data_IF_104818556559
#
_entry.id   IF_104818556559
#
_cell.length_a   1.000
_cell.length_b   1.000
_cell.length_c   1.000
_cell.angle_alpha   90.00
_cell.angle_beta   90.00
_cell.angle_gamma   90.00
#
_symmetry.space_group_name_H-M   'P 1'
#
loop_
_entity.id
_entity.type
_entity.pdbx_description
1 polymer ?
#
# COMPACT_ATOMS: atom_id res chain seq x y z
N UNK A 1 5.17 -12.51 -0.44
CA UNK A 1 6.30 -12.00 0.57
C UNK A 1 7.34 -11.11 -0.22
N UNK A 2 7.85 -11.34 -1.20
CA UNK A 2 9.05 -10.25 -1.66
C UNK A 2 8.60 -9.14 -1.96
N UNK A 3 7.50 -8.36 -2.20
CA UNK A 3 6.98 -7.16 -1.93
C UNK A 3 7.15 -6.37 -0.51
N UNK A 4 6.68 -7.16 0.37
CA UNK A 4 6.64 -6.39 1.91
C UNK A 4 8.13 -7.04 2.31
N UNK A 5 8.96 -7.59 1.83
CA UNK A 5 10.72 -7.50 2.36
C UNK A 5 11.16 -6.15 1.75
N UNK A 6 11.02 -5.93 -0.06
CA UNK A 6 11.58 -5.13 -0.68
C UNK A 6 10.93 -3.71 0.20
N UNK A 7 9.46 -3.99 0.55
CA UNK A 7 9.28 -2.49 1.47
C UNK A 7 9.66 -2.45 2.47
N UNK A 8 9.80 -3.09 3.55
CA UNK A 8 11.11 -2.89 4.78
C UNK A 8 12.57 -3.05 4.69
N UNK A 9 13.12 -3.18 3.28
CA UNK A 9 14.99 -3.33 3.27
C UNK A 9 14.80 -2.10 2.65
N UNK A 10 14.14 -1.71 1.42
CA UNK A 10 14.81 -0.89 0.61
C UNK A 10 13.99 0.22 0.63
N UNK A 11 12.59 -0.39 0.06
CA UNK A 11 11.79 1.53 -0.14
C UNK A 11 11.57 2.01 0.83
N UNK A 12 11.44 1.71 1.90
CA UNK A 12 11.01 2.38 3.46
C UNK A 12 12.39 3.65 4.17
N UNK A 13 13.22 2.72 3.90
CA UNK A 13 15.06 3.47 4.49
C UNK A 13 15.13 4.38 3.60
N UNK A 14 14.82 3.99 2.11
CA UNK A 14 15.53 4.86 1.12
C UNK A 14 14.11 6.31 1.30
N UNK A 15 12.89 6.15 1.23
CA UNK A 15 11.97 6.94 0.80
C UNK A 15 12.45 8.59 2.37
N UNK A 16 11.59 7.28 3.43
CA UNK A 16 12.55 7.86 4.29
C UNK A 16 13.44 8.33 4.65
N UNK A 17 14.63 8.17 4.42
CA UNK A 17 16.28 9.09 4.28
C UNK A 17 15.95 10.34 3.58
N UNK A 18 15.34 10.38 2.32
CA UNK A 18 14.77 11.01 1.27
C UNK A 18 14.15 12.41 2.09
N UNK A 19 13.21 11.82 2.74
CA UNK A 19 12.19 13.15 3.42
C UNK A 19 12.55 13.97 4.21
N UNK A 20 13.67 12.82 5.27
CA UNK A 20 14.37 13.65 5.99
C UNK A 20 15.44 14.80 6.00
N UNK A 21 16.21 14.28 4.73
CA UNK A 21 17.13 15.65 4.04
C UNK A 21 16.39 16.29 3.86
N UNK A 22 14.96 16.42 3.28
CA UNK A 22 13.75 17.57 2.82
C UNK A 22 13.51 18.26 4.16
N UNK A 23 13.60 17.79 5.39
CA UNK A 23 13.34 17.71 6.54
C UNK A 23 11.09 17.88 6.49
N UNK A 24 11.10 16.95 5.68
CA UNK A 24 9.88 16.24 6.27
C UNK A 24 9.48 14.90 6.24
N UNK A 25 8.27 15.07 7.04
CA UNK A 25 7.91 13.63 8.17
C UNK A 25 6.44 13.36 7.70
N UNK A 26 6.02 13.72 6.27
CA UNK A 26 5.02 12.56 5.90
C UNK A 26 4.96 11.63 4.63
N UNK A 27 4.74 10.63 4.67
CA UNK A 27 5.10 9.21 4.46
C UNK A 27 3.56 9.23 3.87
N UNK A 28 3.44 9.10 2.45
CA UNK A 28 2.14 9.38 2.02
C UNK A 28 2.19 7.76 1.23
N UNK A 29 1.33 6.67 1.71
CA UNK A 29 1.33 5.51 0.93
C UNK A 29 0.12 4.84 0.78
N UNK A 30 -0.16 4.80 -0.65
CA UNK A 30 -1.66 4.33 -1.18
C UNK A 30 -1.60 3.14 -1.41
N UNK A 31 -3.04 2.28 -1.29
CA UNK A 31 -3.22 0.68 -1.24
C UNK A 31 -4.25 0.87 -2.21
N UNK A 32 -3.83 0.90 -3.55
CA UNK A 32 -5.09 0.80 -4.81
C UNK A 32 -5.60 -1.10 -5.01
N UNK A 33 -6.51 -1.27 -4.74
CA UNK A 33 -7.51 -2.00 -4.89
C UNK A 33 -7.00 -2.93 -3.68
N UNK A 34 -7.27 -2.45 -2.59
CA UNK A 34 -7.21 -2.97 -0.90
C UNK A 34 -7.87 -4.41 -0.55
N UNK A 35 -8.99 -4.63 -1.61
CA UNK A 35 -9.85 -5.42 -0.94
C UNK A 35 -10.64 -5.13 0.10
N UNK A 36 -10.40 -6.42 1.01
CA UNK A 36 -10.79 -6.70 2.44
C UNK A 36 -10.16 -6.24 3.57
N UNK A 37 -9.09 -5.75 3.53
CA UNK A 37 -7.92 -4.89 3.97
C UNK A 37 -6.63 -5.39 4.70
N UNK A 38 -6.71 -6.58 4.13
CA UNK A 38 -4.94 -7.52 4.96
C UNK A 38 -4.00 -6.68 4.32
N UNK A 39 -3.94 -6.22 3.31
CA UNK A 39 -2.41 -5.93 2.81
C UNK A 39 -2.00 -4.69 3.28
N UNK A 40 -3.31 -3.68 3.21
CA UNK A 40 -2.81 -2.39 4.29
C UNK A 40 -2.50 -2.37 5.31
N UNK A 41 -3.32 -3.47 6.31
CA UNK A 41 -2.68 -3.73 7.73
C UNK A 41 -1.61 -4.57 7.71
N UNK A 42 -1.32 -5.18 6.72
CA UNK A 42 0.09 -5.76 6.63
C UNK A 42 1.11 -4.56 6.60
N UNK A 43 0.96 -3.81 5.80
CA UNK A 43 1.78 -2.32 5.60
C UNK A 43 1.90 -1.46 7.02
N UNK A 44 0.99 -1.97 7.25
CA UNK A 44 0.49 -1.06 8.71
C UNK A 44 1.27 -1.68 10.05
N UNK A 45 1.44 -2.71 10.01
CA UNK A 45 2.28 -3.70 10.65
C UNK A 45 3.76 -3.11 10.72
N UNK A 46 4.25 -3.20 8.97
CA UNK A 46 5.11 -3.11 8.88
C UNK A 46 5.82 -1.58 9.49
N UNK A 47 5.11 -0.54 9.02
CA UNK A 47 5.41 -0.04 9.11
C UNK A 47 5.74 0.89 10.87
N UNK A 48 4.40 0.07 11.44
CA UNK A 48 4.65 0.59 13.16
C UNK A 48 6.20 -0.07 13.31
N UNK A 49 6.28 -1.47 13.23
CA UNK A 49 7.81 -2.09 13.32
C UNK A 49 9.03 -1.34 13.00
N UNK A 50 8.95 -0.51 11.45
CA UNK A 50 10.20 0.34 11.33
C UNK A 50 10.25 1.53 11.80
N UNK A 51 9.08 2.28 11.96
CA UNK A 51 9.34 3.64 13.11
C UNK A 51 9.51 3.32 14.70
N UNK A 52 8.72 1.97 15.03
CA UNK A 52 8.94 1.75 16.18
C UNK A 52 8.81 2.83 17.42
N UNK A 53 9.18 3.18 18.59
CA UNK A 53 9.30 4.36 18.96
C UNK A 53 9.53 5.85 18.57
N UNK A 54 9.48 6.09 17.10
CA UNK A 54 9.74 7.51 16.63
C UNK A 54 8.01 7.89 15.65
N UNK A 55 7.73 6.45 15.87
CA UNK A 55 5.98 6.25 15.49
C UNK A 55 5.10 7.46 15.19
N UNK A 56 5.23 8.42 16.33
CA UNK A 56 4.66 9.87 16.90
C UNK A 56 5.17 10.71 15.79
N UNK A 57 6.42 10.87 15.15
CA UNK A 57 7.20 11.90 15.01
C UNK A 57 6.94 12.12 13.04
N UNK A 58 6.00 10.88 12.75
CA UNK A 58 5.99 10.41 11.50
C UNK A 58 4.59 10.83 10.94
N UNK A 59 4.08 11.41 9.88
CA UNK A 59 2.96 10.79 9.32
C UNK A 59 2.77 10.05 8.34
N UNK A 60 2.50 9.04 8.77
CA UNK A 60 2.76 8.15 7.73
C UNK A 60 1.44 6.77 7.75
N UNK A 61 0.64 7.33 7.86
CA UNK A 61 -1.13 6.53 7.92
C UNK A 61 -1.38 5.80 6.34
N UNK A 62 -2.21 4.96 5.71
CA UNK A 62 -2.19 4.20 4.59
C UNK A 62 -3.38 4.76 4.04
N UNK A 63 -3.18 5.33 2.50
CA UNK A 63 -5.16 5.68 2.30
C UNK A 63 -4.69 4.15 1.05
N UNK A 64 -5.98 3.44 1.78
CA UNK A 64 -6.65 1.95 1.25
C UNK A 64 -8.34 2.23 0.55
N UNK A 65 -8.15 1.88 -0.72
CA UNK A 65 -9.16 2.37 -1.68
C UNK A 65 -9.58 0.94 -2.50
N UNK A 66 -10.61 0.60 -2.32
CA UNK A 66 -11.15 -0.34 -3.40
C UNK A 66 -12.71 0.55 -4.07
N UNK A 67 -13.38 -0.36 -5.13
CA UNK A 67 -14.34 0.01 -6.03
C UNK A 67 -15.91 -0.54 -4.84
N UNK A 68 -15.04 -1.73 -4.19
CA UNK A 68 -16.52 -2.47 -3.34
C UNK A 68 -16.48 -2.12 -1.97
N UNK A 69 -18.05 -1.00 -1.65
CA UNK A 69 -17.97 -0.95 -0.15
C UNK A 69 -18.42 -2.11 0.50
N UNK A 70 -18.65 -3.34 0.03
CA UNK A 70 -18.87 -4.74 0.56
C UNK A 70 -17.62 -4.80 1.25
N UNK A 71 -16.25 -4.86 0.59
CA UNK A 71 -15.00 -5.26 0.98
C UNK A 71 -14.17 -4.02 1.72
N UNK A 72 -14.68 -3.04 1.71
CA UNK A 72 -14.13 -1.46 2.21
C UNK A 72 -15.02 -1.65 3.95
N UNK A 73 -16.62 -2.44 3.88
CA UNK A 73 -16.92 -2.90 5.13
C UNK A 73 -15.99 -3.48 6.31
N UNK A 74 -15.59 -4.76 5.66
CA UNK A 74 -14.95 -5.65 6.37
C UNK A 74 -13.27 -5.27 6.43
N UNK A 75 -13.37 -4.38 5.84
CA UNK A 75 -11.57 -3.75 5.80
C UNK A 75 -11.53 -2.82 6.86
N UNK A 76 -12.96 -2.06 7.01
CA UNK A 76 -13.19 -1.03 8.45
C UNK A 76 -13.10 -1.67 9.66
N UNK A 77 -14.24 -2.82 9.78
CA UNK A 77 -14.08 -3.30 10.73
C UNK A 77 -12.83 -4.45 11.19
N UNK A 78 -11.81 -4.52 10.44
CA UNK A 78 -10.52 -5.20 10.73
C UNK A 78 -10.82 -6.48 11.64
N UNK A 79 -11.89 -7.49 10.71
CA UNK A 79 -11.88 -8.35 11.82
C UNK A 79 -11.83 -9.74 10.90
N UNK A 80 -11.17 -10.73 11.02
CA UNK A 80 -10.99 -12.19 9.76
C UNK A 80 -11.06 -13.65 10.86
N UNK A 81 -10.84 -14.13 10.21
CA UNK A 81 -10.85 -15.98 10.69
C UNK A 81 -9.77 -16.01 10.83
N UNK A 82 -9.59 -17.02 10.94
CA UNK A 82 -7.48 -17.23 11.42
C UNK A 82 -6.98 -17.48 10.43
N UNK A 83 -7.73 -18.40 8.89
CA UNK A 83 -7.24 -18.81 8.01
C UNK A 83 -6.74 -17.71 6.96
N UNK A 84 -7.13 -16.29 7.09
CA UNK A 84 -7.16 -15.32 6.22
C UNK A 84 -6.17 -14.47 7.21
N UNK A 85 -5.38 -14.73 8.46
CA UNK A 85 -4.51 -14.17 8.95
C UNK A 85 -3.17 -15.39 9.00
N UNK A 86 -3.30 -16.32 8.58
CA UNK A 86 -2.49 -17.36 8.87
C UNK A 86 -0.90 -17.05 8.12
N UNK A 87 -0.95 -16.64 6.70
CA UNK A 87 -0.03 -16.00 6.07
C UNK A 87 1.00 -14.59 7.13
N UNK A 88 0.41 -14.22 8.10
CA UNK A 88 0.95 -12.92 8.98
C UNK A 88 1.84 -13.66 9.81
N UNK A 89 3.08 -13.30 10.36
CA UNK A 89 3.95 -13.93 10.63
C UNK A 89 3.43 -13.53 12.69
N UNK A 90 3.77 -14.61 13.56
CA UNK A 90 3.12 -15.34 14.64
C UNK A 90 3.44 -13.70 15.66
N UNK A 91 4.68 -13.28 15.74
CA UNK A 91 5.40 -12.14 16.14
C UNK A 91 4.31 -10.53 15.92
N UNK A 92 4.45 -10.49 14.54
CA UNK A 92 2.94 -9.37 14.51
C UNK A 92 1.53 -9.86 14.59
N UNK A 93 1.34 -11.18 14.42
CA UNK A 93 -0.29 -11.32 14.60
C UNK A 93 -0.29 -11.44 16.37
N UNK A 94 0.31 -11.69 17.29
CA UNK A 94 0.45 -11.09 19.26
C UNK A 94 0.67 -10.46 19.35
N UNK A 95 0.64 -9.19 18.71
CA UNK A 95 1.37 -7.37 18.91
C UNK A 95 -0.03 -6.69 17.95
N UNK A 96 -0.01 -7.45 16.76
CA UNK A 96 -1.74 -6.20 15.92
C UNK A 96 -2.62 -6.44 16.45
N UNK A 97 -3.13 -7.71 16.72
CA UNK A 97 -3.80 -8.35 16.73
C UNK A 97 -4.78 -9.42 18.11
N UNK A 98 -6.17 -9.02 18.42
CA UNK A 98 -6.77 -9.47 19.33
C UNK A 98 -7.28 -10.69 18.82
N UNK A 99 -7.77 -11.75 19.99
CA UNK A 99 -8.56 -12.72 19.82
C UNK A 99 -10.12 -12.00 20.43
N UNK A 100 -11.60 -12.52 20.01
CA UNK A 100 -12.37 -12.16 19.68
C UNK A 100 -13.39 -13.52 20.71
N UNK A 101 -14.27 -13.09 20.99
CA UNK A 101 -15.11 -13.89 21.62
C UNK A 101 -16.04 -15.52 20.73
N UNK A 102 -16.25 -14.58 19.59
CA UNK A 102 -16.44 -15.50 18.15
C UNK A 102 -15.31 -16.17 17.66
N UNK A 103 -14.18 -16.26 18.13
CA UNK A 103 -12.66 -17.01 17.78
C UNK A 103 -12.39 -16.12 16.50
N UNK A 104 -12.86 -15.17 15.79
CA UNK A 104 -12.19 -14.35 14.86
C UNK A 104 -11.07 -13.83 15.28
N UNK A 105 -10.12 -12.70 14.83
CA UNK A 105 -8.92 -11.92 14.87
C UNK A 105 -9.29 -10.70 14.31
N UNK A 106 -9.48 -9.47 15.68
CA UNK A 106 -9.39 -7.79 15.43
C UNK A 106 -8.34 -7.44 15.33
N UNK A 107 -8.01 -6.90 14.38
CA UNK A 107 -6.79 -5.63 14.48
C UNK A 107 -7.28 -4.62 15.58
N UNK A 108 -6.17 -4.59 15.92
CA UNK A 108 -5.97 -3.26 17.07
C UNK A 108 -6.47 -1.95 16.65
N UNK A 109 -7.29 -1.27 17.73
CA UNK A 109 -7.59 0.03 16.52
C UNK A 109 -6.53 1.09 17.05
N UNK A 110 -5.27 1.06 17.36
CA UNK A 110 -4.44 2.20 17.17
C UNK A 110 -3.91 1.60 15.89
N UNK A 111 -3.81 0.59 14.61
CA UNK A 111 -3.54 -0.01 13.69
C UNK A 111 -4.78 1.02 12.51
N UNK A 112 -5.67 0.45 13.09
CA UNK A 112 -7.45 0.77 12.45
C UNK A 112 -7.45 2.35 11.91
N UNK A 113 -6.90 2.85 13.36
CA UNK A 113 -6.77 4.32 13.01
C UNK A 113 -5.81 5.31 12.35
N UNK A 114 -4.91 4.36 11.80
CA UNK A 114 -4.01 5.05 10.39
C UNK A 114 -4.09 4.02 9.24
N UNK A 115 -5.02 3.43 8.78
CA UNK A 115 -5.91 3.28 7.94
C UNK A 115 -7.12 4.30 7.23
N UNK A 116 -7.14 4.57 6.17
CA UNK A 116 -8.02 5.58 5.82
C UNK A 116 -8.65 4.79 4.61
N UNK A 117 -9.93 4.55 4.71
CA UNK A 117 -10.36 3.59 3.95
C UNK A 117 -11.64 4.01 3.26
N UNK A 118 -11.49 3.98 1.90
CA UNK A 118 -12.19 4.85 0.75
C UNK A 118 -12.61 4.43 -0.24
N UNK A 119 -13.57 4.08 -0.70
CA UNK A 119 -14.51 3.84 -2.21
C UNK A 119 -13.82 5.08 -3.11
N UNK A 120 -13.13 4.26 -4.51
CA UNK A 120 -12.79 5.22 -5.08
C UNK A 120 -12.71 4.23 -6.43
N UNK A 121 -13.06 4.22 -7.65
CA UNK A 121 -13.02 3.30 -8.93
C UNK A 121 -11.58 4.17 -9.80
N UNK A 122 -10.47 3.34 -9.63
CA UNK A 122 -9.24 3.61 -10.65
C UNK A 122 -9.74 3.45 -12.03
N UNK A 123 -10.88 3.62 -12.65
CA UNK A 123 -11.50 3.86 -13.85
C UNK A 123 -11.82 5.40 -14.08
N UNK A 124 -11.96 6.28 -13.01
CA UNK A 124 -12.24 7.68 -12.78
C UNK A 124 -11.37 8.39 -14.08
N UNK A 125 -11.65 9.41 -15.04
CA UNK A 125 -10.75 10.15 -15.61
C UNK A 125 -9.98 10.79 -14.99
N UNK A 126 -9.82 11.31 -14.14
CA UNK A 126 -9.32 12.24 -13.01
C UNK A 126 -8.86 11.59 -11.53
N UNK A 127 -8.15 11.63 -11.25
CA UNK A 127 -7.86 11.42 -9.47
C UNK A 127 -8.00 12.73 -8.49
N UNK A 128 -8.64 12.51 -7.81
CA UNK A 128 -8.81 13.74 -7.35
C UNK A 128 -7.53 14.28 -5.72
N UNK A 129 -6.51 13.23 -6.20
CA UNK A 129 -5.30 13.29 -4.84
C UNK A 129 -4.90 14.98 -5.56
N UNK A 130 -4.52 15.61 -4.38
CA UNK A 130 -3.99 17.21 -4.01
C UNK A 130 -2.24 16.73 -3.99
N UNK A 131 -1.91 15.19 -3.38
CA UNK A 131 -0.26 15.05 -3.27
C UNK A 131 -0.09 13.59 -4.09
N UNK A 132 0.99 13.58 -4.88
CA UNK A 132 1.75 12.32 -4.99
C UNK A 132 1.68 11.61 -3.91
N UNK A 133 2.24 10.62 -4.13
CA UNK A 133 2.35 9.00 -2.70
C UNK A 133 3.67 8.47 -3.01
N UNK A 134 4.57 8.84 -2.15
CA UNK A 134 6.01 8.05 -2.04
C UNK A 134 5.89 6.21 -2.40
N UNK A 135 4.78 5.05 -2.33
CA UNK A 135 4.72 4.37 -2.41
C UNK A 135 2.91 3.86 -2.55
N UNK A 136 3.31 3.27 -3.84
CA UNK A 136 1.91 2.50 -4.61
C UNK A 136 2.05 1.62 -4.55
N UNK A 137 0.46 0.38 -3.94
CA UNK A 137 0.36 -0.93 -4.19
C UNK A 137 -0.73 -1.14 -5.06
N UNK A 138 -0.60 -1.42 -5.92
CA UNK A 138 -1.95 -1.87 -6.71
C UNK A 138 -1.58 -3.47 -7.19
N UNK A 139 -1.92 -4.16 -6.55
CA UNK A 139 -1.73 -5.84 -6.61
C UNK A 139 -2.90 -6.55 -6.82
N UNK A 140 -2.86 -7.76 -8.12
CA UNK A 140 -4.19 -8.53 -8.10
C UNK A 140 -5.26 -7.47 -8.78
N UNK A 141 -4.87 -6.37 -9.37
CA UNK A 141 -6.01 -5.56 -9.68
C UNK A 141 -6.35 -5.60 -11.42
N UNK A 142 -5.40 -5.29 -11.78
CA UNK A 142 -5.21 -4.66 -13.11
C UNK A 142 -5.18 -6.31 -14.62
N UNK A 143 -5.22 -7.20 -13.64
CA UNK A 143 -5.83 -8.37 -14.12
C UNK A 143 -6.73 -8.96 -14.90
N UNK A 144 -7.87 -8.24 -14.59
CA UNK A 144 -9.01 -7.89 -14.39
C UNK A 144 -9.22 -6.86 -16.30
N UNK A 145 -8.36 -5.72 -16.10
CA UNK A 145 -8.42 -5.36 -17.04
C UNK A 145 -7.51 -5.19 -18.71
N UNK A 146 -8.04 -4.80 -19.81
CA UNK A 146 -7.21 -5.01 -21.06
C UNK A 146 -6.10 -4.23 -21.00
N UNK A 147 -5.11 -4.46 -22.30
CA UNK A 147 -4.15 -3.83 -21.93
C UNK A 147 -4.38 -2.26 -22.41
N UNK A 148 -5.23 -1.64 -23.02
CA UNK A 148 -5.31 -0.51 -22.87
C UNK A 148 -5.36 0.26 -22.04
N UNK A 149 -6.33 -0.53 -21.15
CA UNK A 149 -6.66 0.07 -20.02
C UNK A 149 -6.24 0.09 -18.93
N UNK A 150 -5.22 -1.24 -18.74
CA UNK A 150 -3.29 -1.11 -17.99
C UNK A 150 -2.59 -0.24 -18.21
N UNK A 151 -2.71 0.19 -19.69
CA UNK A 151 -1.35 1.54 -20.02
C UNK A 151 -2.05 2.36 -19.33
N UNK A 152 -3.29 2.86 -19.76
CA UNK A 152 -3.91 4.10 -18.80
C UNK A 152 -4.07 4.47 -17.30
N UNK A 153 -4.13 3.30 -16.70
CA UNK A 153 -4.00 3.17 -15.61
C UNK A 153 -2.63 3.56 -14.79
N UNK A 154 -1.80 2.60 -15.87
CA UNK A 154 -0.13 3.07 -15.13
C UNK A 154 0.17 4.44 -15.30
N UNK A 155 -0.09 5.08 -16.70
CA UNK A 155 0.01 6.71 -16.43
C UNK A 155 -0.41 7.13 -15.38
N UNK A 156 -1.82 7.39 -15.38
CA UNK A 156 -2.38 7.93 -14.05
C UNK A 156 -1.00 7.24 -12.65
N UNK A 157 -1.21 5.89 -12.48
CA UNK A 157 -0.34 5.64 -10.95
C UNK A 157 1.12 7.00 -11.16
N UNK A 158 1.78 7.11 -12.12
CA UNK A 158 3.15 7.92 -12.49
C UNK A 158 2.77 9.18 -12.01
N UNK A 159 1.83 9.56 -12.74
CA UNK A 159 1.46 10.80 -12.54
C UNK A 159 1.17 11.29 -10.92
N UNK A 160 0.59 10.03 -10.03
CA UNK A 160 0.72 10.70 -8.94
C UNK A 160 1.31 9.83 -7.87
N UNK A 161 2.79 9.11 -8.47
CA UNK A 161 3.95 8.75 -7.78
C UNK A 161 4.88 9.74 -7.62
N UNK A 162 5.52 10.19 -6.31
CA UNK A 162 6.46 11.08 -6.05
C UNK A 162 7.63 10.78 -6.98
N UNK A 163 8.43 12.28 -7.65
CA UNK A 163 9.92 11.19 -8.16
C UNK A 163 10.62 10.43 -7.12
N UNK A 164 11.20 9.36 -7.39
CA UNK A 164 11.88 8.31 -6.76
C UNK A 164 11.14 7.52 -6.22
N UNK A 165 9.73 7.55 -6.08
CA UNK A 165 8.79 6.75 -5.39
C UNK A 165 8.74 5.31 -6.13
N UNK A 166 8.06 4.65 -5.47
CA UNK A 166 7.59 3.26 -5.90
C UNK A 166 6.23 2.86 -6.33
N UNK A 167 6.16 1.95 -7.77
CA UNK A 167 4.88 1.13 -7.67
C UNK A 167 4.69 0.27 -7.29
N UNK A 168 4.44 -0.86 -6.40
CA UNK A 168 4.18 -2.46 -6.41
C UNK A 168 3.04 -2.99 -7.21
N UNK A 169 3.02 -3.74 -7.84
CA UNK A 169 1.91 -4.51 -8.63
C UNK A 169 1.89 -5.58 -8.44
N UNK A 170 0.98 -6.45 -8.88
CA UNK A 170 1.19 -8.43 -8.89
C UNK A 170 1.64 -8.50 -9.56
N UNK A 171 2.15 -10.21 -8.82
CA UNK A 171 3.40 -11.11 -9.45
C UNK A 171 3.09 -11.29 -10.97
N UNK A 172 2.03 -11.62 -10.95
CA UNK A 172 1.10 -11.98 -12.20
C UNK A 172 1.05 -11.07 -13.56
N UNK A 173 1.23 -9.68 -13.08
CA UNK A 173 0.39 -8.36 -13.67
C UNK A 173 2.36 -7.67 -14.07
N UNK A 174 2.08 -6.66 -15.41
CA UNK A 174 3.20 -6.05 -16.08
C UNK A 174 2.86 -4.60 -16.32
N UNK A 175 3.43 -3.70 -16.34
CA UNK A 175 3.50 -2.66 -17.04
C UNK A 175 3.51 -2.57 -19.03
N UNK A 176 3.64 -3.71 -18.58
CA UNK A 176 3.68 -3.45 -20.99
C UNK A 176 4.31 -2.21 -21.55
N UNK A 177 3.89 -1.95 -22.38
CA UNK A 177 4.53 -0.99 -23.08
C UNK A 177 5.21 0.73 -22.31
N UNK A 178 4.33 0.35 -20.97
CA UNK A 178 4.62 1.99 -20.23
C UNK A 178 5.93 1.78 -19.21
N UNK A 179 6.91 0.58 -19.41
CA UNK A 179 7.62 0.18 -19.14
C UNK A 179 8.93 1.85 -19.24
N UNK A 180 8.76 2.43 -20.70
CA UNK A 180 9.21 3.59 -20.19
C UNK A 180 9.13 4.58 -19.40
N UNK A 181 8.09 4.68 -18.30
CA UNK A 181 7.70 5.53 -17.21
C UNK A 181 7.92 5.74 -16.13
N UNK A 182 8.33 3.85 -15.58
CA UNK A 182 9.00 3.59 -14.68
C UNK A 182 10.49 3.26 -14.60
N UNK A 183 11.70 2.55 -14.14
CA UNK A 183 12.70 1.95 -14.02
C UNK A 183 12.69 0.67 -13.22
N UNK A 184 12.31 -0.90 -13.96
CA UNK A 184 12.40 -2.16 -13.50
C UNK A 184 13.41 -2.16 -11.92
N UNK A 185 12.86 -2.65 -11.13
CA UNK A 185 14.24 -2.73 -10.01
C UNK A 185 13.89 -4.26 -9.80
N UNK A 186 12.93 -4.58 -9.72
CA UNK A 186 12.40 -6.54 -9.61
C UNK A 186 11.52 -7.17 -10.02
N UNK A 187 11.06 -8.04 -10.26
CA UNK A 187 9.92 -8.30 -10.56
C UNK A 187 8.50 -7.73 -9.75
N UNK A 188 7.57 -7.32 -10.32
CA UNK A 188 6.18 -6.67 -10.35
C UNK A 188 6.71 -5.07 -9.31
N UNK A 189 7.94 -4.38 -9.10
CA UNK A 189 8.11 -3.38 -8.37
C UNK A 189 9.08 -2.36 -9.60
N UNK A 190 8.67 -1.22 -9.32
CA UNK A 190 9.17 -0.50 -9.91
C UNK A 190 9.52 0.64 -9.40
N UNK A 191 10.36 1.65 -9.96
CA UNK A 191 10.77 3.17 -9.73
C UNK A 191 10.68 4.32 -10.36
N UNK A 192 10.19 5.49 -10.18
CA UNK A 192 9.87 6.63 -11.08
C UNK A 192 11.11 7.38 -10.67
N UNK A 193 12.15 7.61 -11.58
CA UNK A 193 12.93 8.67 -11.96
C UNK A 193 12.88 9.90 -10.64
N UNK A 194 13.86 9.81 -10.24
CA UNK A 194 14.02 10.92 -9.63
C UNK A 194 14.41 12.59 -10.02
N UNK A 195 13.54 13.22 -9.31
CA UNK A 195 13.63 14.54 -10.33
C UNK A 195 14.80 14.99 -10.03
N UNK A 196 15.58 15.76 -11.37
CA UNK A 196 17.14 16.04 -11.33
C UNK A 196 16.87 17.78 -10.64
#
# INVERSE_FOLDING_TARGET
KEHFRFFVETALPTVVARLEKENRRDLRIWCAGCSTGEEPYMLLMLLAEFFGANSGQWSAGILATDISDRALSIARAGVYAEERIADVPEALRRKYFKRLPDGNWGVIDRLKNEATFRRFNLMNAQFPFKKPFHIIFCRNVMIYFDQPTREALIGKFHQFTEPGGYLCIGHSETIGRSQSLYNYLMPATYQKEAGR
#
